data_IF_592953410285
#
_entry.id   IF_592953410285
#
_cell.length_a   1.000
_cell.length_b   1.000
_cell.length_c   1.000
_cell.angle_alpha   90.00
_cell.angle_beta   90.00
_cell.angle_gamma   90.00
#
_symmetry.space_group_name_H-M   'P 1'
#
loop_
_entity.id
_entity.type
_entity.pdbx_description
1 polymer ?
#
# COMPACT_ATOMS: atom_id res chain seq x y z
N UNK A 1 4.69 7.21 19.21
CA UNK A 1 5.11 8.22 17.80
C UNK A 1 3.83 7.79 16.98
N UNK A 2 3.29 9.15 16.08
CA UNK A 2 2.41 9.05 15.88
C UNK A 2 3.19 9.23 13.90
N UNK A 3 2.61 8.15 12.84
CA UNK A 3 3.08 8.19 11.50
C UNK A 3 2.09 8.79 10.76
N UNK A 4 1.89 9.64 9.55
CA UNK A 4 1.29 9.81 8.44
C UNK A 4 1.78 8.69 7.56
N UNK A 5 0.66 7.71 7.26
CA UNK A 5 0.87 6.75 6.38
C UNK A 5 0.45 6.95 4.78
N UNK A 6 -0.41 6.07 4.34
CA UNK A 6 -1.20 6.33 3.30
C UNK A 6 -1.15 7.02 2.31
N UNK A 7 -1.34 7.68 1.14
CA UNK A 7 -1.36 8.16 -0.19
C UNK A 7 -0.48 9.45 0.14
N UNK A 8 -1.06 10.13 1.52
CA UNK A 8 -0.62 11.14 2.06
C UNK A 8 0.43 11.34 2.58
N UNK A 9 0.93 10.67 3.37
CA UNK A 9 2.66 10.44 3.95
C UNK A 9 3.60 10.08 2.65
N UNK A 10 2.97 9.06 1.76
CA UNK A 10 3.77 8.49 0.29
C UNK A 10 4.26 9.73 -0.38
N UNK A 11 3.33 10.75 -0.46
CA UNK A 11 3.54 11.70 -1.53
C UNK A 11 2.83 11.64 -2.63
N UNK A 12 1.69 10.30 -2.65
CA UNK A 12 0.58 9.89 -3.94
C UNK A 12 -0.59 10.36 -3.97
N UNK A 13 -1.08 11.22 -3.13
CA UNK A 13 -2.61 12.17 -2.99
C UNK A 13 -3.14 12.45 -4.30
N UNK A 14 -3.99 11.63 -4.49
CA UNK A 14 -5.30 12.01 -5.45
C UNK A 14 -6.10 13.52 -4.99
N UNK A 15 -6.35 14.61 -5.41
CA UNK A 15 -7.22 15.92 -5.21
C UNK A 15 -8.65 15.37 -5.05
N UNK A 16 -8.86 15.61 -3.92
CA UNK A 16 -10.52 15.31 -3.73
C UNK A 16 -10.83 14.11 -3.53
N UNK A 17 -10.01 13.11 -3.54
CA UNK A 17 -10.16 11.55 -2.96
C UNK A 17 -8.71 11.39 -2.31
N UNK A 18 -8.64 11.77 -0.59
CA UNK A 18 -7.90 11.66 -0.57
C UNK A 18 -8.34 10.81 1.27
N UNK A 19 -7.31 9.54 1.27
CA UNK A 19 -7.08 8.92 2.44
C UNK A 19 -5.74 9.44 3.41
N UNK A 20 -5.79 9.29 4.49
CA UNK A 20 -4.49 9.84 5.27
C UNK A 20 -4.79 8.55 6.45
N UNK A 21 -3.79 7.57 6.55
CA UNK A 21 -3.57 6.65 7.45
C UNK A 21 -2.76 7.27 8.71
N UNK A 22 -3.23 6.90 10.25
CA UNK A 22 -2.28 8.08 11.22
C UNK A 22 -2.05 6.58 11.96
N UNK A 23 -0.59 5.80 11.67
CA UNK A 23 -0.36 4.75 12.21
C UNK A 23 0.51 5.66 13.79
N UNK A 24 -0.69 4.80 14.50
CA UNK A 24 -0.38 5.81 16.46
C UNK A 24 0.33 3.96 16.94
N UNK A 25 1.79 4.40 17.15
CA UNK A 25 2.96 3.62 18.01
C UNK A 25 2.61 3.76 19.29
N UNK A 26 1.86 2.61 20.35
CA UNK A 26 1.98 2.59 21.46
C UNK A 26 3.14 2.11 22.13
N UNK A 27 3.30 2.58 23.08
CA UNK A 27 4.85 2.04 24.11
C UNK A 27 3.95 1.01 25.17
N UNK A 28 2.70 1.27 25.22
CA UNK A 28 2.27 -0.44 26.13
C UNK A 28 2.34 -1.51 25.18
N UNK A 29 2.20 -1.20 23.66
CA UNK A 29 2.42 -2.59 22.85
C UNK A 29 3.99 -2.97 22.90
N UNK A 30 4.64 -4.25 23.40
CA UNK A 30 5.92 -4.56 23.62
C UNK A 30 6.50 -5.58 22.41
N UNK A 31 5.09 -6.45 21.87
CA UNK A 31 5.31 -7.42 20.92
C UNK A 31 4.12 -7.12 19.86
N UNK A 32 4.68 -8.04 18.56
CA UNK A 32 3.56 -8.69 17.56
C UNK A 32 2.23 -9.19 18.15
N UNK A 33 2.50 -10.07 18.62
CA UNK A 33 1.17 -10.86 19.78
C UNK A 33 0.60 -9.51 20.47
N UNK A 34 1.17 -8.83 20.95
CA UNK A 34 0.10 -8.10 22.10
C UNK A 34 -0.33 -7.21 21.29
N UNK A 35 0.12 -6.55 20.32
CA UNK A 35 -1.20 -5.59 19.15
C UNK A 35 -1.87 -6.46 19.01
N UNK A 36 -1.30 -8.11 18.30
CA UNK A 36 -2.52 -8.44 17.95
C UNK A 36 -3.88 -8.68 18.99
N UNK A 37 -3.54 -9.07 19.66
CA UNK A 37 -4.52 -9.63 20.61
C UNK A 37 -5.39 -8.09 21.40
N UNK A 38 -4.65 -6.87 21.70
CA UNK A 38 -5.00 -5.77 22.41
C UNK A 38 -5.41 -4.47 21.70
N UNK A 39 -4.84 -4.76 20.25
CA UNK A 39 -5.26 -3.42 19.40
C UNK A 39 -7.05 -2.94 19.42
N UNK A 40 -7.88 -4.29 19.83
CA UNK A 40 -9.20 -3.60 20.06
C UNK A 40 -9.54 -2.95 21.12
N UNK A 41 -8.62 -3.11 22.13
CA UNK A 41 -9.01 -2.30 23.41
C UNK A 41 -8.22 -0.67 23.53
N UNK A 42 -7.46 -0.67 22.07
CA UNK A 42 -7.00 0.28 22.30
C UNK A 42 -7.81 1.27 21.13
N UNK A 43 -8.28 0.51 19.81
CA UNK A 43 -9.06 1.47 19.15
C UNK A 43 -9.93 2.24 20.14
N UNK A 44 -11.17 0.96 20.84
CA UNK A 44 -12.01 1.63 21.58
C UNK A 44 -12.08 2.69 22.51
N UNK A 45 -10.76 2.75 23.26
CA UNK A 45 -10.07 4.01 23.46
C UNK A 45 -9.82 5.09 22.90
N UNK A 46 -9.70 5.11 21.62
CA UNK A 46 -8.81 6.17 20.70
C UNK A 46 -10.77 6.42 20.39
N UNK A 47 -11.55 5.94 19.60
CA UNK A 47 -12.79 6.22 19.67
C UNK A 47 -13.51 7.19 20.89
N UNK A 48 -13.28 6.45 21.87
CA UNK A 48 -13.99 7.10 23.21
C UNK A 48 -13.43 8.50 22.97
N UNK A 49 -12.16 8.74 23.03
CA UNK A 49 -11.31 10.41 23.47
C UNK A 49 -11.85 10.79 21.66
N UNK A 50 -12.01 10.45 20.51
CA UNK A 50 -12.12 11.05 19.47
C UNK A 50 -13.11 11.59 19.53
N UNK A 51 -14.56 11.03 20.11
CA UNK A 51 -16.08 11.01 20.38
C UNK A 51 -15.97 12.09 21.54
N UNK A 52 -15.46 12.63 22.43
CA UNK A 52 -15.25 13.20 23.33
C UNK A 52 -14.73 14.61 22.83
N UNK A 53 -13.63 14.87 22.26
CA UNK A 53 -13.21 15.73 21.65
C UNK A 53 -13.93 16.53 20.45
N UNK A 54 -15.13 15.49 19.39
CA UNK A 54 -16.10 15.82 18.60
C UNK A 54 -17.12 16.72 19.18
N UNK A 55 -17.53 15.94 20.50
CA UNK A 55 -18.67 17.37 21.12
C UNK A 55 -18.01 18.26 22.26
N UNK A 56 -16.06 18.31 22.85
CA UNK A 56 -16.17 19.46 23.23
C UNK A 56 -15.29 20.37 22.76
N UNK A 57 -14.69 20.24 21.15
CA UNK A 57 -14.15 21.29 20.49
C UNK A 57 -14.61 21.59 19.42
N UNK A 58 -14.17 22.78 19.01
CA UNK A 58 -14.97 23.35 18.25
C UNK A 58 -13.81 23.65 16.61
N UNK A 59 -14.78 22.76 15.87
CA UNK A 59 -13.56 22.53 14.58
C UNK A 59 -14.02 23.33 13.22
N UNK A 60 -13.14 23.93 12.53
CA UNK A 60 -13.32 24.93 11.20
C UNK A 60 -14.45 23.88 10.17
N UNK A 61 -13.74 22.86 10.31
CA UNK A 61 -14.37 21.08 9.56
C UNK A 61 -15.26 20.59 10.42
N UNK A 62 -16.47 19.68 9.61
CA UNK A 62 -17.12 19.13 10.19
C UNK A 62 -16.22 18.00 10.33
N UNK A 63 -16.84 17.47 11.69
CA UNK A 63 -15.51 16.09 12.13
C UNK A 63 -16.73 14.82 12.47
N UNK A 64 -16.50 13.59 11.57
CA UNK A 64 -17.38 12.92 11.82
C UNK A 64 -16.75 11.51 12.41
N UNK A 65 -16.59 10.98 13.43
CA UNK A 65 -15.99 9.65 14.05
C UNK A 65 -17.04 8.45 13.36
N UNK A 66 -16.39 7.37 12.30
CA UNK A 66 -17.27 6.66 11.82
C UNK A 66 -17.57 5.43 12.90
N UNK A 67 -18.70 4.84 12.91
CA UNK A 67 -19.13 3.77 13.60
C UNK A 67 -18.36 2.97 13.54
N UNK A 68 -18.15 2.08 14.53
CA UNK A 68 -17.40 0.39 14.29
C UNK A 68 -17.89 -0.49 13.94
N UNK A 69 -18.13 -1.31 12.70
CA UNK A 69 -18.89 -2.40 12.74
C UNK A 69 -18.10 -3.63 14.02
N UNK A 70 -19.53 -4.46 14.46
CA UNK A 70 -19.52 -4.84 15.14
C UNK A 70 -18.47 -6.20 14.88
N UNK A 71 -17.01 -5.93 15.21
CA UNK A 71 -16.11 -6.80 14.43
C UNK A 71 -15.76 -7.27 15.58
N UNK A 72 -14.92 -8.40 16.27
CA UNK A 72 -14.11 -8.92 17.43
C UNK A 72 -12.73 -8.42 17.90
N UNK A 73 -12.48 -7.57 17.02
CA UNK A 73 -10.76 -6.93 16.84
C UNK A 73 -10.64 -6.54 15.25
N UNK A 74 -11.32 -5.14 15.43
CA UNK A 74 -11.04 -3.85 14.44
C UNK A 74 -9.51 -3.86 14.02
N UNK A 75 -9.23 -3.41 12.87
CA UNK A 75 -7.84 -3.45 12.89
C UNK A 75 -7.50 -1.60 12.50
N UNK A 76 -8.43 -1.00 12.02
CA UNK A 76 -9.01 0.47 11.71
C UNK A 76 -9.86 1.00 12.44
N UNK A 77 -10.11 2.03 13.39
CA UNK A 77 -10.91 2.91 13.27
C UNK A 77 -10.81 4.56 12.36
N UNK A 78 -11.86 4.87 11.50
CA UNK A 78 -12.19 5.48 10.58
C UNK A 78 -13.09 6.64 11.17
N UNK A 79 -12.53 8.06 10.79
CA UNK A 79 -13.34 9.50 10.46
C UNK A 79 -12.88 10.26 9.63
N UNK A 80 -13.78 11.28 9.24
CA UNK A 80 -13.87 12.18 8.30
C UNK A 80 -14.04 13.27 8.79
N UNK A 81 -13.15 14.48 8.18
CA UNK A 81 -13.12 15.73 8.44
C UNK A 81 -13.43 16.39 6.76
N UNK A 82 -14.37 16.70 7.17
CA UNK A 82 -15.42 17.48 5.70
C UNK A 82 -15.21 18.97 5.64
N UNK A 83 -14.30 20.07 4.68
CA UNK A 83 -14.90 21.53 4.70
C UNK A 83 -16.14 22.12 3.78
N UNK A 84 -17.25 22.24 4.36
CA UNK A 84 -18.85 22.45 3.29
C UNK A 84 -18.16 23.91 2.24
N UNK A 85 -17.19 24.54 2.84
CA UNK A 85 -16.67 25.57 2.30
C UNK A 85 -15.48 25.62 1.04
N UNK A 86 -14.98 24.18 1.40
CA UNK A 86 -13.93 23.76 -0.32
C UNK A 86 -14.59 22.29 -1.03
N UNK A 87 -16.31 21.79 -0.36
CA UNK A 87 -16.61 20.65 -0.70
C UNK A 87 -15.60 19.80 -1.41
N UNK A 88 -14.59 19.49 0.09
CA UNK A 88 -13.63 18.58 0.35
C UNK A 88 -13.72 17.62 1.97
N UNK A 89 -13.31 16.55 1.36
CA UNK A 89 -13.14 15.52 2.66
C UNK A 89 -12.44 14.72 2.58
N UNK A 90 -11.90 14.77 3.93
CA UNK A 90 -10.57 13.44 4.09
C UNK A 90 -11.04 12.41 4.73
N UNK A 91 -10.98 11.09 4.43
CA UNK A 91 -11.34 9.72 5.56
C UNK A 91 -9.61 9.64 5.90
N UNK A 92 -9.50 9.51 7.06
CA UNK A 92 -8.95 9.22 7.93
C UNK A 92 -9.27 7.62 8.83
N UNK A 93 -7.27 6.90 8.49
CA UNK A 93 -7.59 5.38 9.44
C UNK A 93 -6.60 5.44 10.43
N UNK A 94 -7.27 5.67 11.27
CA UNK A 94 -6.59 5.48 12.80
C UNK A 94 -5.66 3.89 12.98
N UNK A 95 -4.43 3.49 13.13
CA UNK A 95 -4.33 1.93 13.04
C UNK A 95 -3.51 1.88 14.10
N UNK A 96 -3.62 1.53 15.12
CA UNK A 96 -2.42 1.42 16.56
C UNK A 96 -1.57 0.33 16.20
N UNK A 97 -0.43 0.72 16.52
CA UNK A 97 0.79 -0.24 16.33
C UNK A 97 2.05 -0.35 17.31
N UNK A 98 2.24 -1.50 17.43
CA UNK A 98 3.68 -1.91 17.69
C UNK A 98 5.02 -1.16 17.09
N UNK A 99 6.03 -0.55 17.88
CA UNK A 99 7.40 0.05 17.39
C UNK A 99 8.31 -0.78 17.11
N UNK A 100 7.89 -1.73 16.27
CA UNK A 100 8.99 -2.94 15.77
C UNK A 100 10.57 -2.35 15.27
N UNK A 101 9.91 -1.17 14.85
CA UNK A 101 11.62 -0.71 14.41
C UNK A 101 12.37 0.76 15.21
N UNK A 102 11.63 1.10 16.35
CA UNK A 102 11.98 1.97 17.08
C UNK A 102 12.57 3.51 17.00
N UNK A 103 13.78 3.85 17.03
CA UNK A 103 14.07 4.84 16.51
C UNK A 103 15.22 4.20 15.10
N UNK A 104 13.90 4.72 14.17
CA UNK A 104 14.81 4.18 12.89
C UNK A 104 15.47 5.54 12.15
N UNK A 105 16.82 4.89 11.70
CA UNK A 105 17.69 5.70 11.18
C UNK A 105 17.93 5.78 9.17
N UNK A 106 17.62 6.72 9.25
CA UNK A 106 16.87 7.35 7.77
C UNK A 106 18.23 6.53 6.75
N UNK A 107 18.20 5.75 5.93
CA UNK A 107 18.92 5.02 5.07
C UNK A 107 19.50 3.75 5.44
N UNK A 108 19.49 3.50 6.53
CA UNK A 108 19.83 2.06 7.38
C UNK A 108 18.29 1.05 7.34
N UNK A 109 19.12 -0.05 6.90
CA UNK A 109 18.53 -1.44 6.95
C UNK A 109 17.88 -1.35 8.33
N UNK A 110 16.57 -2.10 8.82
CA UNK A 110 16.52 -2.55 9.91
C UNK A 110 17.40 -3.68 10.42
N UNK A 111 17.25 -4.17 11.46
CA UNK A 111 18.08 -5.35 12.05
C UNK A 111 17.48 -6.37 11.76
N UNK A 112 17.79 -7.17 11.55
CA UNK A 112 17.49 -8.91 10.85
C UNK A 112 16.60 -9.37 11.83
N UNK A 113 16.67 -9.14 12.92
CA UNK A 113 16.08 -9.85 14.16
C UNK A 113 14.47 -9.12 14.11
N UNK A 114 14.21 -8.49 14.07
CA UNK A 114 12.84 -7.79 13.48
C UNK A 114 12.43 -8.32 12.50
N UNK A 115 12.62 -8.90 12.16
CA UNK A 115 11.71 -9.46 10.36
C UNK A 115 12.27 -11.18 10.79
N UNK A 116 12.95 -11.74 11.62
CA UNK A 116 13.37 -12.98 12.57
C UNK A 116 11.77 -13.12 12.90
N UNK A 117 11.41 -12.43 14.01
CA UNK A 117 10.55 -12.45 15.49
C UNK A 117 9.23 -12.04 14.22
N UNK A 118 9.22 -11.01 13.33
CA UNK A 118 8.08 -11.18 12.70
C UNK A 118 7.52 -12.54 11.78
N UNK A 119 8.37 -13.26 11.41
CA UNK A 119 8.04 -14.38 10.46
C UNK A 119 7.84 -15.09 11.38
N UNK A 120 7.82 -15.47 12.93
CA UNK A 120 8.06 -16.42 13.66
C UNK A 120 6.48 -15.88 14.07
N UNK A 121 6.21 -15.23 14.19
CA UNK A 121 4.60 -14.79 15.00
C UNK A 121 4.20 -14.78 13.82
N UNK A 122 4.32 -14.36 12.34
CA UNK A 122 3.13 -14.54 11.70
C UNK A 122 3.00 -15.62 11.80
N UNK A 123 4.10 -17.05 11.24
CA UNK A 123 3.81 -18.16 11.25
C UNK A 123 2.61 -18.90 12.44
N UNK A 124 3.31 -18.90 13.99
CA UNK A 124 2.06 -19.08 14.98
C UNK A 124 0.92 -18.34 14.50
N UNK A 125 0.80 -17.43 14.60
CA UNK A 125 -0.64 -16.63 14.15
C UNK A 125 -1.56 -17.23 12.82
N UNK A 126 -0.27 -17.97 11.89
CA UNK A 126 -1.25 -17.68 10.40
C UNK A 126 -1.92 -16.60 9.91
N UNK A 127 -1.04 -15.40 10.34
CA UNK A 127 -1.07 -14.00 10.03
C UNK A 127 -0.44 -13.69 9.41
N UNK A 128 0.02 -13.78 7.97
CA UNK A 128 0.84 -13.05 6.84
C UNK A 128 0.55 -11.64 6.55
N UNK A 129 1.20 -10.60 6.48
CA UNK A 129 0.94 -8.95 5.75
C UNK A 129 -0.05 -8.62 7.59
N UNK A 130 0.02 -9.33 8.68
CA UNK A 130 -1.05 -8.78 10.02
C UNK A 130 -0.38 -7.47 10.55
N UNK A 131 0.94 -7.33 10.10
CA UNK A 131 1.68 -6.29 11.16
C UNK A 131 2.07 -5.15 10.25
N UNK A 132 1.93 -5.14 9.17
CA UNK A 132 2.24 -4.21 7.90
C UNK A 132 1.83 -2.63 8.78
N UNK A 133 1.23 -2.25 10.03
CA UNK A 133 0.89 -0.89 10.33
C UNK A 133 2.62 -0.65 10.95
N UNK A 134 3.57 -1.71 11.30
CA UNK A 134 4.68 -1.40 12.00
C UNK A 134 5.67 -0.75 11.21
N UNK A 135 5.53 -1.24 9.96
CA UNK A 135 6.59 -1.03 8.85
C UNK A 135 6.50 0.34 7.82
N UNK A 136 5.19 0.92 8.52
CA UNK A 136 4.35 2.07 7.53
C UNK A 136 5.64 3.05 7.64
N UNK A 137 6.30 3.47 8.29
CA UNK A 137 7.75 4.39 7.82
C UNK A 137 8.94 3.68 6.81
N UNK A 138 8.90 2.14 6.74
CA UNK A 138 9.53 2.23 5.66
C UNK A 138 8.63 1.92 4.13
N UNK A 139 7.11 1.58 4.40
CA UNK A 139 6.34 1.62 3.19
C UNK A 139 6.58 3.00 2.29
N UNK A 140 6.12 4.13 3.47
CA UNK A 140 6.67 5.53 3.21
C UNK A 140 7.59 6.04 2.49
N UNK A 141 8.40 5.82 2.95
CA UNK A 141 10.15 6.16 3.03
C UNK A 141 10.49 5.41 1.25
N UNK A 142 10.26 4.38 1.00
CA UNK A 142 10.24 3.76 -0.46
C UNK A 142 9.38 4.26 -1.45
N UNK A 143 7.79 4.93 -1.37
CA UNK A 143 7.66 5.89 -2.18
C UNK A 143 8.01 7.35 -2.13
N UNK A 144 8.43 7.66 -0.87
CA UNK A 144 8.76 9.17 -0.44
C UNK A 144 10.16 9.51 -1.69
N UNK A 145 10.45 8.57 -1.42
CA UNK A 145 12.46 8.87 -1.89
C UNK A 145 12.37 9.08 -3.56
N UNK A 146 11.12 8.41 -3.90
CA UNK A 146 11.08 8.67 -5.78
C UNK A 146 10.50 9.68 -6.35
N UNK A 147 11.09 9.96 -7.97
CA UNK A 147 11.16 11.44 -8.60
C UNK A 147 9.60 11.59 -8.56
N UNK A 148 9.26 13.00 -8.84
CA UNK A 148 8.18 13.95 -8.79
C UNK A 148 7.21 13.12 -10.60
N UNK A 149 8.38 12.43 -11.11
CA UNK A 149 7.46 12.16 -12.81
C UNK A 149 6.92 10.64 -12.08
N UNK A 150 7.80 10.32 -11.76
CA UNK A 150 7.26 8.35 -10.95
C UNK A 150 5.66 8.77 -9.75
N UNK A 151 6.32 10.05 -9.29
CA UNK A 151 4.90 10.12 -8.13
C UNK A 151 3.40 10.35 -9.34
N UNK A 152 3.66 11.33 -10.19
CA UNK A 152 2.41 11.57 -10.91
C UNK A 152 2.37 10.68 -11.75
N UNK A 153 3.10 9.35 -12.08
CA UNK A 153 2.66 8.23 -12.87
C UNK A 153 1.80 7.00 -11.64
N UNK A 154 2.10 7.41 -10.61
CA UNK A 154 1.55 6.76 -9.87
C UNK A 154 0.31 6.86 -9.21
N UNK A 155 0.10 8.40 -9.38
CA UNK A 155 -1.36 9.12 -9.67
C UNK A 155 -2.29 8.74 -10.65
N UNK A 156 -1.51 9.06 -11.65
CA UNK A 156 -2.71 8.20 -12.91
C UNK A 156 -3.12 6.85 -12.64
N UNK A 157 -2.49 5.99 -12.64
CA UNK A 157 -2.18 4.44 -12.13
C UNK A 157 -3.35 4.38 -10.93
N UNK A 158 -3.48 5.23 -9.89
CA UNK A 158 -4.36 5.21 -9.24
C UNK A 158 -5.81 5.97 -9.37
N UNK A 159 -6.07 6.83 -9.65
CA UNK A 159 -6.81 7.45 -10.48
C UNK A 159 -8.01 6.60 -11.68
N UNK A 160 -6.63 5.77 -12.36
CA UNK A 160 -7.44 4.59 -13.52
C UNK A 160 -7.88 3.89 -12.31
N UNK A 161 -7.33 3.05 -11.50
CA UNK A 161 -7.92 1.95 -11.08
C UNK A 161 -9.02 2.53 -9.48
N UNK A 162 -9.29 3.96 -9.31
CA UNK A 162 -10.49 4.31 -8.72
C UNK A 162 -11.47 4.18 -9.68
N UNK A 163 -11.56 4.36 -10.77
CA UNK A 163 -12.43 4.47 -12.58
C UNK A 163 -12.55 3.31 -12.58
N UNK A 164 -12.08 2.08 -12.60
CA UNK A 164 -12.52 0.53 -12.53
C UNK A 164 -12.87 0.35 -11.24
N UNK A 165 -12.57 1.13 -10.01
CA UNK A 165 -13.23 0.29 -8.64
C UNK A 165 -14.67 0.43 -8.98
N UNK A 166 -14.96 2.04 -9.54
CA UNK A 166 -16.73 2.35 -9.89
C UNK A 166 -17.08 1.98 -10.30
N UNK A 167 -16.59 0.97 -11.91
CA UNK A 167 -17.57 0.48 -12.78
C UNK A 167 -17.76 -0.86 -12.38
N UNK A 168 -16.65 -1.39 -11.94
CA UNK A 168 -16.66 -2.50 -11.68
C UNK A 168 -17.30 -3.52 -10.36
N UNK A 169 -17.06 -2.50 -9.50
CA UNK A 169 -17.09 -2.80 -7.88
C UNK A 169 -16.22 -3.87 -7.11
N UNK A 170 -16.41 -3.97 -6.02
CA UNK A 170 -15.52 -5.01 -5.80
C UNK A 170 -15.92 -6.63 -6.04
N UNK A 171 -15.02 -7.66 -5.85
CA UNK A 171 -13.41 -7.53 -5.41
C UNK A 171 -12.37 -7.23 -6.73
N UNK A 172 -11.56 -6.16 -6.18
CA UNK A 172 -10.31 -5.50 -7.10
C UNK A 172 -9.30 -5.82 -6.13
N UNK A 173 -7.87 -5.89 -6.70
CA UNK A 173 -6.53 -6.00 -5.90
C UNK A 173 -6.22 -4.75 -4.85
N UNK A 174 -5.64 -5.06 -3.81
CA UNK A 174 -5.26 -3.80 -2.90
C UNK A 174 -4.45 -2.66 -3.93
N UNK A 175 -4.97 -1.32 -3.60
CA UNK A 175 -4.14 -0.08 -4.66
C UNK A 175 -3.10 -0.33 -4.39
N UNK A 176 -2.06 -0.86 -3.06
CA UNK A 176 -1.03 -0.66 -2.82
C UNK A 176 -0.19 -1.37 -3.69
N UNK A 177 -0.49 -2.64 -4.26
CA UNK A 177 -0.11 -3.32 -5.09
C UNK A 177 -0.15 -2.57 -6.89
N UNK A 178 -0.60 -1.89 -6.95
CA UNK A 178 -0.23 -1.15 -8.41
C UNK A 178 0.86 0.13 -7.80
N UNK A 179 0.70 0.69 -6.84
CA UNK A 179 1.21 1.74 -6.68
C UNK A 179 2.90 1.05 -6.57
N UNK A 180 3.47 -0.50 -6.06
CA UNK A 180 4.05 -1.15 -6.09
C UNK A 180 4.89 -1.41 -7.43
N UNK A 181 3.54 -2.10 -8.43
CA UNK A 181 3.42 -2.44 -9.78
C UNK A 181 4.40 -1.43 -10.39
N UNK A 182 3.61 0.11 -10.63
CA UNK A 182 4.39 0.99 -11.02
C UNK A 182 5.76 1.65 -11.01
N UNK A 183 6.36 1.32 -9.85
CA UNK A 183 7.34 1.60 -9.58
C UNK A 183 8.50 0.32 -9.89
N UNK A 184 7.97 -0.43 -9.70
CA UNK A 184 8.21 -1.97 -10.65
C UNK A 184 8.82 -1.46 -12.12
N UNK A 185 7.49 -1.20 -12.85
CA UNK A 185 7.79 -0.95 -14.11
C UNK A 185 9.06 0.55 -14.87
N UNK A 186 9.02 1.21 -13.66
CA UNK A 186 9.76 2.13 -13.91
C UNK A 186 11.28 1.71 -13.76
N UNK A 187 11.64 0.89 -12.28
CA UNK A 187 12.47 0.59 -11.85
C UNK A 187 13.03 -0.52 -13.43
N UNK A 188 12.63 -1.34 -14.01
CA UNK A 188 12.90 -1.96 -14.78
C UNK A 188 13.05 -1.42 -16.19
N UNK A 189 12.58 -1.04 -16.55
CA UNK A 189 12.19 -0.19 -18.17
C UNK A 189 12.70 1.09 -18.20
N UNK A 190 12.68 2.04 -17.36
CA UNK A 190 12.96 3.44 -17.56
C UNK A 190 14.20 3.89 -16.37
N UNK A 191 14.39 4.40 -15.15
CA UNK A 191 15.26 4.50 -13.89
C UNK A 191 15.35 5.72 -14.50
N UNK A 192 14.86 6.87 -15.60
CA UNK A 192 15.23 8.22 -15.54
C UNK A 192 14.03 9.21 -14.80
N UNK A 193 14.44 10.12 -14.35
CA UNK A 193 13.90 11.48 -14.02
C UNK A 193 13.10 11.81 -14.44
N UNK A 194 13.13 11.91 -15.74
CA UNK A 194 12.08 12.08 -17.39
C UNK A 194 11.70 11.14 -17.82
N UNK A 195 10.32 11.22 -18.33
CA UNK A 195 9.97 10.47 -19.24
C UNK A 195 8.56 10.60 -19.32
N UNK A 196 7.83 9.39 -20.77
CA UNK A 196 6.58 9.70 -21.35
C UNK A 196 5.90 9.34 -20.22
N UNK A 197 5.14 9.80 -19.83
CA UNK A 197 3.70 9.32 -18.70
C UNK A 197 2.65 8.30 -19.83
N UNK A 198 2.83 8.24 -20.82
CA UNK A 198 1.90 7.38 -21.49
C UNK A 198 2.14 6.13 -21.76
N UNK A 199 3.46 6.09 -22.41
CA UNK A 199 4.87 4.84 -22.07
C UNK A 199 4.56 4.06 -20.91
N UNK A 200 4.94 4.99 -19.66
CA UNK A 200 4.55 4.42 -17.82
C UNK A 200 3.89 3.88 -18.54
N UNK A 201 2.57 4.66 -18.50
CA UNK A 201 1.23 3.97 -17.99
C UNK A 201 0.66 2.58 -18.83
N UNK A 202 1.12 2.59 -20.14
CA UNK A 202 0.95 1.59 -20.99
C UNK A 202 1.92 0.04 -20.18
N UNK A 203 2.66 0.38 -19.96
CA UNK A 203 3.74 -0.80 -19.21
C UNK A 203 2.68 -1.11 -17.93
N UNK A 204 2.13 -0.63 -17.41
CA UNK A 204 1.46 -0.55 -16.03
C UNK A 204 0.16 -1.49 -16.63
N UNK A 205 -0.39 -1.59 -17.32
CA UNK A 205 -1.13 -2.05 -17.33
C UNK A 205 -0.91 -3.22 -18.64
N UNK A 206 0.17 -3.30 -19.28
CA UNK A 206 0.12 -4.59 -19.79
C UNK A 206 0.65 -5.42 -18.94
N UNK A 207 1.75 -4.96 -17.90
CA UNK A 207 2.05 -5.67 -16.60
C UNK A 207 0.97 -6.26 -15.89
N UNK A 208 -0.24 -5.81 -15.67
CA UNK A 208 -1.79 -5.59 -15.12
C UNK A 208 -2.60 -7.41 -16.56
N UNK A 209 -2.17 -7.36 -17.36
CA UNK A 209 -1.98 -8.30 -18.61
C UNK A 209 -1.65 -9.24 -17.83
N UNK A 210 -0.11 -9.25 -17.71
CA UNK A 210 0.32 -10.53 -17.18
C UNK A 210 0.39 -11.12 -15.77
N UNK A 211 -0.56 -10.60 -15.02
CA UNK A 211 -0.35 -11.03 -13.48
C UNK A 211 0.06 -12.04 -13.57
N UNK A 212 -0.54 -13.16 -13.92
CA UNK A 212 -0.50 -14.50 -13.98
C UNK A 212 1.34 -14.91 -13.88
N UNK A 213 2.00 -14.14 -14.52
CA UNK A 213 3.91 -14.18 -14.46
C UNK A 213 4.56 -13.26 -13.46
N UNK A 214 3.75 -12.66 -12.67
CA UNK A 214 4.21 -11.54 -11.69
C UNK A 214 4.51 -12.13 -10.52
N UNK A 215 6.49 -11.86 -10.46
CA UNK A 215 6.99 -12.07 -9.25
C UNK A 215 7.98 -10.99 -8.99
N UNK A 216 7.41 -10.02 -7.87
CA UNK A 216 7.81 -8.73 -7.87
C UNK A 216 8.64 -9.04 -5.93
N UNK A 217 9.93 -8.68 -6.05
CA UNK A 217 10.29 -8.41 -4.60
C UNK A 217 11.22 -7.23 -4.72
N UNK A 218 11.44 -6.76 -3.42
CA UNK A 218 12.73 -5.98 -3.20
C UNK A 218 13.60 -6.35 -2.16
N UNK A 219 14.90 -6.24 -1.76
CA UNK A 219 15.83 -6.83 -0.76
C UNK A 219 16.63 -5.26 -0.22
N UNK A 220 15.28 -4.25 -0.27
CA UNK A 220 15.66 -2.44 0.35
C UNK A 220 15.87 -3.05 1.67
N UNK A 221 14.79 -3.24 2.54
CA UNK A 221 14.79 -3.04 3.97
C UNK A 221 15.04 -4.66 4.47
N UNK A 222 14.98 -5.96 3.68
CA UNK A 222 15.57 -7.45 4.30
C UNK A 222 16.22 -7.50 3.25
N UNK A 223 16.63 -8.61 3.80
CA UNK A 223 17.53 -9.68 2.31
C UNK A 223 17.86 -11.26 2.89
N UNK A 224 18.42 -11.56 1.68
CA UNK A 224 18.81 -13.15 2.29
C UNK A 224 20.06 -13.87 2.91
N UNK A 225 20.45 -12.95 3.26
CA UNK A 225 21.71 -12.42 4.06
C UNK A 225 21.33 -13.60 5.79
N UNK A 226 20.19 -13.26 5.83
CA UNK A 226 19.59 -14.03 7.19
C UNK A 226 18.75 -15.44 6.52
N UNK A 227 19.20 -16.65 7.05
CA UNK A 227 18.83 -18.06 6.68
C UNK A 227 17.36 -18.15 6.85
N UNK A 228 16.95 -17.92 8.03
CA UNK A 228 15.20 -17.77 8.45
C UNK A 228 14.26 -16.73 7.46
N UNK A 229 15.11 -15.70 6.99
CA UNK A 229 14.55 -14.86 6.15
C UNK A 229 14.56 -15.45 4.66
N UNK A 230 16.07 -15.69 4.26
CA UNK A 230 15.85 -16.49 3.37
C UNK A 230 14.92 -17.46 2.77
N UNK A 231 14.71 -18.67 3.87
CA UNK A 231 14.17 -19.75 3.87
C UNK A 231 12.83 -18.92 3.51
N UNK A 232 12.28 -18.23 4.08
CA UNK A 232 10.99 -17.77 4.16
C UNK A 232 10.13 -16.98 3.04
N UNK A 233 11.25 -16.23 2.87
CA UNK A 233 11.17 -15.56 0.71
C UNK A 233 11.17 -16.49 -0.17
N UNK A 234 11.76 -17.72 0.19
CA UNK A 234 12.10 -18.32 -0.73
C UNK A 234 10.44 -19.03 -1.14
N UNK A 235 9.52 -19.19 -0.10
CA UNK A 235 8.08 -20.13 0.28
C UNK A 235 7.25 -18.84 0.01
N UNK A 236 7.83 -17.47 0.33
CA UNK A 236 6.61 -16.74 -0.62
C UNK A 236 6.69 -16.55 -2.09
N UNK A 237 7.85 -16.85 -2.49
CA UNK A 237 8.53 -16.63 -4.09
C UNK A 237 7.82 -17.64 -4.95
N UNK A 238 7.82 -18.73 -4.32
CA UNK A 238 7.07 -19.72 -4.45
C UNK A 238 5.44 -20.19 -4.66
N UNK A 239 4.72 -18.73 -4.46
CA UNK A 239 3.35 -18.99 -4.25
C UNK A 239 2.95 -18.55 -5.34
N UNK A 240 1.18 -19.31 -5.40
CA UNK A 240 0.59 -18.31 -6.58
C UNK A 240 0.68 -17.35 -7.34
N UNK A 241 1.39 -16.77 -8.83
CA UNK A 241 1.20 -15.40 -9.18
C UNK A 241 -0.19 -15.26 -9.16
N UNK A 242 -0.20 -13.73 -8.46
CA UNK A 242 0.92 -12.40 -8.77
C UNK A 242 1.47 -12.68 -7.81
N UNK A 243 2.76 -12.65 -7.13
CA UNK A 243 3.71 -12.35 -5.79
C UNK A 243 4.11 -10.83 -6.00
N UNK A 244 3.53 -10.06 -5.35
CA UNK A 244 3.99 -8.68 -5.10
C UNK A 244 4.46 -8.47 -3.84
N UNK A 245 5.82 -8.61 -3.08
CA UNK A 245 6.15 -8.79 -1.75
C UNK A 245 6.24 -7.10 -1.36
N UNK A 246 5.91 -6.85 -0.11
CA UNK A 246 5.51 -5.49 0.38
C UNK A 246 7.79 -5.55 0.72
N UNK A 247 8.21 -4.24 0.20
CA UNK A 247 9.60 -4.01 0.35
C UNK A 247 9.52 -3.76 1.92
N UNK A 248 8.64 -3.28 3.02
CA UNK A 248 8.79 -2.85 4.03
C UNK A 248 8.47 -4.33 5.22
N UNK A 249 7.63 -5.51 4.52
CA UNK A 249 7.01 -6.20 5.00
C UNK A 249 7.46 -7.80 4.41
N UNK A 250 8.46 -8.80 4.53
CA UNK A 250 8.91 -9.58 3.76
C UNK A 250 7.85 -10.96 4.06
N UNK A 251 6.84 -11.18 5.00
CA UNK A 251 5.42 -11.50 4.94
C UNK A 251 4.26 -11.27 4.02
N UNK A 252 4.03 -10.03 3.60
CA UNK A 252 3.04 -9.16 3.18
C UNK A 252 3.36 -9.43 1.28
N UNK A 253 2.45 -10.92 0.79
CA UNK A 253 1.82 -10.32 -0.56
C UNK A 253 1.29 -9.52 -0.76
N UNK A 254 1.35 -8.08 -1.08
CA UNK A 254 0.49 -7.02 -1.44
C UNK A 254 -0.75 -7.61 -2.31
N UNK A 255 -0.56 -8.36 -3.04
CA UNK A 255 -1.17 -8.47 -4.38
C UNK A 255 -2.50 -9.56 -4.01
N UNK A 256 -2.20 -10.04 -2.79
CA UNK A 256 -3.71 -10.63 -2.59
C UNK A 256 -3.58 -12.18 -2.33
N UNK A 257 -4.70 -12.67 -2.35
CA UNK A 257 -4.79 -14.01 -2.52
C UNK A 257 -6.06 -14.25 -3.48
N UNK A 258 -6.78 -13.47 -3.58
CA UNK A 258 -7.91 -13.47 -5.33
C UNK A 258 -7.66 -13.41 -6.29
N UNK A 259 -7.22 -14.40 -7.12
CA UNK A 259 -7.42 -14.29 -8.56
C UNK A 259 -7.96 -13.28 -9.79
N UNK A 260 -9.50 -14.22 -9.26
CA UNK A 260 -10.04 -13.61 -9.84
C UNK A 260 -10.04 -11.60 -9.62
N UNK A 261 -9.72 -10.88 -8.37
CA UNK A 261 -9.74 -9.47 -8.40
C UNK A 261 -8.44 -9.35 -9.54
N UNK A 262 -7.53 -9.71 -9.86
CA UNK A 262 -6.62 -9.27 -11.07
C UNK A 262 -7.42 -9.43 -12.24
N UNK A 263 -8.20 -10.68 -11.99
CA UNK A 263 -8.50 -10.95 -13.88
C UNK A 263 -9.59 -9.95 -14.23
N UNK A 264 -10.53 -9.60 -13.09
CA UNK A 264 -11.45 -8.28 -13.33
C UNK A 264 -10.27 -7.41 -13.64
N UNK A 265 -9.37 -6.75 -12.91
CA UNK A 265 -8.20 -5.32 -13.40
C UNK A 265 -7.63 -5.94 -14.74
N UNK A 266 -7.65 -6.58 -15.28
CA UNK A 266 -7.00 -7.31 -16.47
C UNK A 266 -7.50 -7.18 -17.59
N UNK A 267 -9.03 -7.33 -17.26
CA UNK A 267 -9.93 -7.14 -18.84
C UNK A 267 -10.36 -5.22 -18.63
N UNK A 268 -10.50 -4.90 -17.43
CA UNK A 268 -10.43 -3.55 -17.45
C UNK A 268 -9.19 -2.90 -18.24
N UNK A 269 -8.13 -3.65 -17.54
CA UNK A 269 -6.90 -2.94 -18.56
C UNK A 269 -6.74 -3.36 -20.15
N UNK A 270 -7.23 -4.31 -20.33
CA UNK A 270 -7.67 -4.70 -22.21
C UNK A 270 -8.40 -3.40 -22.99
N UNK A 271 -9.65 -3.53 -21.97
CA UNK A 271 -10.52 -2.08 -22.41
C UNK A 271 -9.67 -0.51 -22.62
N UNK A 272 -9.13 -0.44 -21.65
CA UNK A 272 -8.22 0.59 -21.66
C UNK A 272 -7.19 0.93 -22.65
N UNK A 273 -6.37 -0.06 -22.77
CA UNK A 273 -5.13 -0.19 -23.81
C UNK A 273 -6.01 0.38 -25.56
N UNK A 274 -6.67 0.52 -25.75
CA UNK A 274 -7.80 0.69 -26.88
C UNK A 274 -8.30 2.39 -27.48
N UNK A 275 -7.69 3.03 -25.61
CA UNK A 275 -8.55 4.27 -25.31
C UNK A 275 -7.32 4.89 -26.10
N UNK A 276 -7.62 6.79 -26.64
CA UNK A 276 -6.76 7.25 -27.00
C UNK A 276 -5.39 8.15 -26.28
N UNK A 277 -5.75 7.46 -24.91
CA UNK A 277 -4.06 7.90 -24.57
C UNK A 277 -2.75 7.17 -24.59
N UNK A 278 -3.04 5.74 -25.64
CA UNK A 278 -2.19 4.86 -25.26
C UNK A 278 -1.86 5.33 -27.49
N UNK A 279 -2.36 6.23 -27.82
CA UNK A 279 -2.27 6.48 -29.21
C UNK A 279 -1.63 7.77 -29.36
N UNK A 280 0.05 7.97 -30.36
CA UNK A 280 0.22 9.40 -31.06
C UNK A 280 -0.70 10.22 -31.51
N UNK A 281 -0.28 11.04 -31.98
CA UNK A 281 -0.84 12.22 -33.29
C UNK A 281 -1.49 11.71 -34.58
N UNK A 282 -0.44 10.79 -34.74
CA UNK A 282 -0.78 9.62 -36.32
C UNK A 282 -1.26 8.53 -35.83
N UNK A 283 -2.05 8.50 -34.96
CA UNK A 283 -2.31 6.76 -34.29
C UNK A 283 -1.84 5.55 -34.50
N UNK A 284 -0.44 5.93 -34.54
CA UNK A 284 0.45 5.08 -34.10
C UNK A 284 0.62 4.87 -32.26
N UNK A 285 0.98 3.43 -31.88
CA UNK A 285 1.23 3.05 -30.35
C UNK A 285 1.89 4.41 -29.91
N UNK A 286 1.61 4.31 -28.52
CA UNK A 286 2.62 4.86 -27.88
C UNK A 286 4.05 4.05 -27.26
N UNK A 287 3.66 3.37 -27.42
CA UNK A 287 4.42 1.73 -26.87
C UNK A 287 4.45 1.98 -25.71
N UNK A 288 5.42 0.76 -24.71
CA UNK A 288 5.38 0.26 -23.61
C UNK A 288 7.13 0.62 -23.25
N UNK A 289 7.29 0.61 -21.96
CA UNK A 289 8.96 -0.08 -21.69
C UNK A 289 9.46 -1.27 -21.72
N UNK A 290 10.75 -2.06 -22.06
CA UNK A 290 11.59 -3.14 -22.09
C UNK A 290 11.07 -3.88 -20.72
N UNK A 291 9.92 -4.44 -20.26
CA UNK A 291 9.85 -4.85 -19.24
C UNK A 291 9.31 -6.41 -19.12
N UNK A 292 10.62 -7.35 -18.97
CA UNK A 292 9.90 -8.61 -18.38
C UNK A 292 9.75 -8.96 -17.16
N UNK A 293 8.22 -9.53 -16.53
CA UNK A 293 8.16 -10.07 -14.89
C UNK A 293 9.32 -11.02 -14.56
N UNK A 294 10.17 -10.84 -13.83
CA UNK A 294 10.55 -11.71 -13.34
C UNK A 294 10.52 -13.23 -13.45
N UNK A 295 11.58 -13.98 -14.17
CA UNK A 295 11.21 -15.34 -14.27
C UNK A 295 12.35 -15.87 -13.48
N UNK A 296 11.39 -16.68 -11.84
CA UNK A 296 12.19 -17.25 -10.92
C UNK A 296 11.64 -18.73 -10.74
#
# INVERSE_FOLDING_TARGET
KVVKGGSSGKGTTLRGRSDADLVVFLTNLKSFQEQFERRGEFIEEIRKQLEACQREETFEVKFEVQKLKQWENPRVLSFVLRSPKLNKEVEFDVLPAFDALGQLTKGYRPDSRVYVQLIQECENLRKEGEFSPCFTELQRDFLKSRPTKLKSLIRLVKHWYQLCKEQLGKPLPPQYALELLTVYAWEQGCKETAFVTAQGFQTVLELVLQYEKLCIYWEKNYNSANPIIEEYLTRQLAKCRPVILDPADPTGNVAGKDTRSWQQLAQAASVWLDYPCFKKRDGSPVGSWDVSPQEH
#
